data_IF_323818403826
#
_entry.id   IF_323818403826
#
_cell.length_a   1.000
_cell.length_b   1.000
_cell.length_c   1.000
_cell.angle_alpha   90.00
_cell.angle_beta   90.00
_cell.angle_gamma   90.00
#
_symmetry.space_group_name_H-M   'P 1'
#
loop_
_entity.id
_entity.type
_entity.pdbx_description
1 polymer ?
#
# COMPACT_ATOMS: atom_id res chain seq x y z
N UNK A 1 79.19 16.68 47.64
CA UNK A 1 80.31 15.90 47.04
C UNK A 1 79.70 15.12 45.58
N UNK A 2 79.87 16.51 44.38
CA UNK A 2 80.85 16.23 43.85
C UNK A 2 80.86 15.32 42.39
N UNK A 3 80.40 15.74 41.12
CA UNK A 3 80.87 15.30 40.08
C UNK A 3 80.24 13.69 38.89
N UNK A 4 79.83 13.86 38.14
CA UNK A 4 79.93 13.42 36.90
C UNK A 4 80.63 11.92 36.24
N UNK A 5 80.09 11.04 35.19
CA UNK A 5 79.48 11.20 34.23
C UNK A 5 79.05 9.60 33.14
N UNK A 6 78.21 9.90 32.56
CA UNK A 6 78.04 8.85 31.29
C UNK A 6 77.06 8.41 30.88
N UNK A 7 76.27 9.29 30.06
CA UNK A 7 76.44 9.58 28.39
C UNK A 7 75.37 7.77 27.98
N UNK A 8 74.56 7.90 26.90
CA UNK A 8 74.03 8.46 25.46
C UNK A 8 72.26 8.20 25.49
N UNK A 9 71.99 9.51 25.30
CA UNK A 9 71.37 9.71 23.81
C UNK A 9 70.74 8.62 22.91
N UNK A 10 69.80 9.11 22.29
CA UNK A 10 69.10 10.31 20.73
C UNK A 10 67.78 10.46 20.69
N UNK A 11 67.43 11.55 21.06
CA UNK A 11 67.16 13.07 19.73
C UNK A 11 66.78 12.14 18.58
N UNK A 12 65.72 12.94 18.20
CA UNK A 12 65.26 14.70 18.25
C UNK A 12 64.43 14.79 16.94
N UNK A 13 63.35 16.11 17.51
CA UNK A 13 63.05 16.69 16.67
C UNK A 13 63.80 17.75 15.87
N UNK A 14 62.94 18.64 14.60
CA UNK A 14 63.02 19.82 14.43
C UNK A 14 62.65 20.03 12.58
N UNK A 15 61.44 20.48 12.18
CA UNK A 15 61.22 21.90 12.44
C UNK A 15 61.69 22.41 10.61
N UNK A 16 61.02 23.47 9.88
CA UNK A 16 61.20 24.09 9.47
C UNK A 16 60.13 25.18 8.44
N UNK A 17 59.68 26.73 8.47
CA UNK A 17 58.59 27.05 7.60
C UNK A 17 59.30 27.98 6.19
N UNK A 18 58.00 28.27 5.90
CA UNK A 18 57.88 29.85 5.01
C UNK A 18 58.33 29.60 3.37
N UNK A 19 56.74 30.52 3.22
CA UNK A 19 56.68 30.94 1.73
C UNK A 19 57.38 30.69 0.03
N UNK A 20 57.06 30.93 -0.64
CA UNK A 20 56.85 32.19 -1.81
C UNK A 20 55.21 31.68 -2.68
N UNK A 21 54.62 33.00 -3.51
CA UNK A 21 53.68 33.39 -4.14
C UNK A 21 53.20 33.28 -5.26
N UNK A 22 52.06 33.42 -5.09
CA UNK A 22 50.99 33.70 -6.18
C UNK A 22 51.07 33.25 -8.01
N UNK A 23 50.32 32.86 -8.48
CA UNK A 23 49.57 33.23 -9.78
C UNK A 23 48.11 32.51 -10.60
N UNK A 24 47.39 32.84 -10.54
CA UNK A 24 46.32 33.03 -11.42
C UNK A 24 45.46 31.53 -11.22
N UNK A 25 43.81 31.42 -11.05
CA UNK A 25 42.59 31.55 -11.72
C UNK A 25 41.63 30.33 -11.47
N UNK A 26 40.46 30.38 -11.21
CA UNK A 26 39.50 29.98 -11.25
C UNK A 26 39.26 28.52 -10.49
N UNK A 27 38.34 29.15 -9.35
CA UNK A 27 37.03 27.50 -8.65
C UNK A 27 36.12 27.15 -9.44
N UNK A 28 35.08 25.68 -9.23
CA UNK A 28 35.17 25.14 -7.51
C UNK A 28 34.82 23.80 -7.61
N UNK A 29 35.67 23.47 -6.23
CA UNK A 29 34.46 22.74 -5.17
C UNK A 29 34.34 21.24 -6.00
N UNK A 30 34.51 19.92 -5.55
CA UNK A 30 33.80 19.08 -5.38
C UNK A 30 34.27 17.90 -4.11
N UNK A 31 32.79 17.58 -4.26
CA UNK A 31 32.28 17.16 -2.64
C UNK A 31 33.29 15.54 -2.37
N UNK A 32 33.48 15.74 -0.90
CA UNK A 32 33.88 14.11 -0.77
C UNK A 32 32.54 13.03 -0.32
N UNK A 33 33.15 11.96 -2.07
CA UNK A 33 32.92 10.93 -1.71
C UNK A 33 32.62 10.37 -0.27
N UNK A 34 31.36 9.55 0.60
CA UNK A 34 31.19 8.85 1.42
C UNK A 34 31.05 7.39 0.18
N UNK A 35 31.54 7.04 0.81
CA UNK A 35 31.08 5.50 0.05
C UNK A 35 30.24 4.88 1.42
N UNK A 36 29.24 4.18 0.97
CA UNK A 36 28.46 3.16 1.87
C UNK A 36 28.14 2.33 0.98
N UNK A 37 28.83 1.46 2.12
CA UNK A 37 29.01 -0.10 2.01
C UNK A 37 27.47 -0.29 2.20
N UNK A 38 26.74 -0.75 0.97
CA UNK A 38 25.53 -1.34 1.15
C UNK A 38 25.84 -2.89 1.57
N UNK A 39 25.48 -3.44 2.95
CA UNK A 39 24.86 -4.90 2.61
C UNK A 39 24.23 -4.99 2.35
N UNK A 40 23.59 -5.30 0.76
CA UNK A 40 23.13 -6.24 0.25
C UNK A 40 23.05 -7.73 1.03
N UNK A 41 21.69 -8.28 1.86
CA UNK A 41 21.18 -9.20 2.25
C UNK A 41 20.27 -9.76 1.33
N UNK A 42 20.48 -10.94 0.82
CA UNK A 42 19.73 -11.92 0.08
C UNK A 42 18.55 -11.85 0.42
N UNK A 43 17.83 -11.13 -0.02
CA UNK A 43 16.28 -11.12 0.03
C UNK A 43 15.68 -11.92 -1.75
N UNK A 44 14.81 -12.84 -1.81
CA UNK A 44 14.71 -13.64 -2.49
C UNK A 44 13.77 -12.40 -3.58
N UNK A 45 13.56 -12.66 -4.62
CA UNK A 45 13.31 -11.79 -5.70
C UNK A 45 12.00 -11.96 -5.65
N UNK A 46 11.36 -10.79 -4.78
CA UNK A 46 9.68 -10.78 -4.23
C UNK A 46 9.20 -9.84 -5.43
N UNK A 47 10.32 -9.29 -6.47
CA UNK A 47 9.92 -7.94 -7.65
C UNK A 47 9.75 -6.76 -6.63
N UNK A 48 10.62 -6.55 -5.92
CA UNK A 48 10.47 -5.47 -5.24
C UNK A 48 9.83 -4.59 -4.18
N UNK A 49 8.48 -5.81 -3.83
CA UNK A 49 6.96 -5.23 -3.52
C UNK A 49 7.20 -4.55 -2.10
N UNK A 50 8.07 -5.70 -1.26
CA UNK A 50 8.40 -5.55 -0.33
C UNK A 50 8.95 -4.09 0.32
N UNK A 51 9.41 -3.31 -0.37
CA UNK A 51 10.03 -2.16 0.08
C UNK A 51 9.44 -0.95 -0.61
N UNK A 52 8.59 -0.99 -1.98
CA UNK A 52 8.83 0.11 -3.05
C UNK A 52 7.27 -0.29 -2.83
N UNK A 53 6.51 0.58 -3.98
CA UNK A 53 4.90 0.26 -4.31
C UNK A 53 3.78 1.43 -3.39
N UNK A 54 2.61 1.80 -4.37
CA UNK A 54 2.14 2.86 -3.71
C UNK A 54 0.68 2.05 -3.49
N UNK A 55 -0.27 2.03 -2.61
CA UNK A 55 -1.54 2.11 -2.46
C UNK A 55 -1.90 3.02 -2.26
N UNK A 56 -2.96 4.00 -2.93
CA UNK A 56 -3.98 5.58 -2.88
C UNK A 56 -5.09 5.24 -1.74
N UNK A 57 -5.41 4.00 -1.15
CA UNK A 57 -6.73 3.87 -0.61
C UNK A 57 -6.27 3.71 1.01
N UNK A 58 -4.69 3.52 1.10
CA UNK A 58 -3.84 2.83 2.23
C UNK A 58 -3.46 4.42 2.84
N UNK A 59 -3.70 4.88 4.02
CA UNK A 59 -3.34 6.70 5.07
C UNK A 59 -1.75 5.76 4.83
N UNK A 60 -0.65 7.19 4.28
CA UNK A 60 0.02 7.19 4.12
C UNK A 60 0.93 6.20 5.08
N UNK A 61 0.43 7.17 6.41
CA UNK A 61 1.46 6.82 7.71
C UNK A 61 1.45 4.82 8.22
N UNK A 62 0.21 4.20 7.47
CA UNK A 62 0.05 2.87 7.72
C UNK A 62 0.82 2.49 6.89
N UNK A 63 0.65 3.01 5.42
CA UNK A 63 1.81 2.00 4.45
C UNK A 63 2.99 2.54 4.67
N UNK A 64 3.60 3.32 5.70
CA UNK A 64 5.01 2.96 6.52
C UNK A 64 5.36 2.28 7.11
N UNK A 65 4.41 2.43 8.21
CA UNK A 65 4.22 1.36 9.35
C UNK A 65 4.35 -0.35 8.48
N UNK A 66 3.71 -0.70 7.08
CA UNK A 66 3.72 -2.07 6.60
C UNK A 66 5.04 -2.30 6.13
N UNK A 67 5.78 -1.13 5.19
CA UNK A 67 6.78 -1.24 4.72
C UNK A 67 8.15 -1.87 5.99
N UNK A 68 7.77 -0.55 6.89
CA UNK A 68 9.06 -0.80 7.72
C UNK A 68 8.74 -2.33 8.51
N UNK A 69 7.73 -3.00 8.64
CA UNK A 69 7.07 -3.96 9.30
C UNK A 69 8.24 -5.44 8.56
N UNK A 70 8.23 -4.91 7.37
CA UNK A 70 8.71 -6.16 6.32
C UNK A 70 10.28 -6.03 6.37
N UNK A 71 10.59 -4.82 6.67
CA UNK A 71 12.24 -4.94 6.87
C UNK A 71 12.58 -5.26 8.27
N UNK A 72 11.81 -5.24 9.02
CA UNK A 72 11.87 -5.69 10.59
C UNK A 72 12.36 -7.10 10.45
N UNK A 73 10.72 -7.66 10.29
CA UNK A 73 10.55 -8.82 10.77
C UNK A 73 11.74 -10.10 10.30
N UNK A 74 12.19 -9.91 9.51
CA UNK A 74 13.74 -10.52 9.47
C UNK A 74 14.67 -10.59 10.81
N UNK A 75 14.68 -9.65 11.54
CA UNK A 75 15.22 -9.84 12.49
C UNK A 75 14.66 -10.86 13.59
N UNK A 76 13.48 -10.92 13.90
CA UNK A 76 12.69 -11.85 14.92
C UNK A 76 12.33 -13.53 14.10
N UNK A 77 11.84 -13.34 12.96
CA UNK A 77 12.15 -14.84 12.40
C UNK A 77 12.77 -14.60 10.96
N UNK A 78 14.03 -15.20 11.54
CA UNK A 78 15.13 -14.94 9.93
C UNK A 78 15.07 -15.74 9.32
N UNK A 79 14.22 -17.20 9.13
CA UNK A 79 13.45 -17.96 8.16
C UNK A 79 12.26 -17.07 7.37
N UNK A 80 11.72 -16.35 7.68
CA UNK A 80 10.54 -15.93 6.82
C UNK A 80 10.75 -15.42 5.83
N UNK A 81 10.40 -16.10 4.47
CA UNK A 81 10.62 -15.76 3.34
C UNK A 81 8.82 -14.62 2.62
N UNK A 82 9.03 -14.06 1.75
CA UNK A 82 8.03 -13.73 1.24
C UNK A 82 7.41 -12.85 1.34
N UNK A 83 7.51 -12.12 2.65
CA UNK A 83 6.75 -11.07 3.61
C UNK A 83 6.86 -9.99 2.77
N UNK A 84 5.66 -9.02 2.14
CA UNK A 84 5.54 -8.14 1.41
C UNK A 84 4.19 -7.17 2.05
N UNK A 85 4.45 -5.98 2.05
CA UNK A 85 3.28 -5.03 2.82
C UNK A 85 1.93 -5.17 2.49
N UNK A 86 2.02 -5.85 0.99
CA UNK A 86 0.42 -6.23 0.64
C UNK A 86 -0.38 -7.50 1.17
N UNK A 87 0.39 -7.56 2.10
CA UNK A 87 -0.07 -9.24 2.87
C UNK A 87 -0.92 -8.27 4.57
N UNK A 88 0.15 -7.52 4.86
CA UNK A 88 0.12 -6.97 6.44
C UNK A 88 -1.67 -6.15 5.61
N UNK A 89 -1.41 -5.53 4.33
CA UNK A 89 -2.52 -4.45 4.11
C UNK A 89 -3.73 -5.23 4.22
N UNK A 90 -3.34 -6.44 3.15
CA UNK A 90 -4.63 -7.50 3.01
C UNK A 90 -5.18 -7.41 4.78
N UNK A 91 -4.36 -8.05 5.74
CA UNK A 91 -5.06 -7.99 7.01
C UNK A 91 -5.89 -7.16 7.67
N UNK A 92 -4.99 -5.87 7.44
CA UNK A 92 -5.44 -4.52 8.11
C UNK A 92 -6.96 -3.79 7.45
N UNK A 93 -6.66 -4.13 6.25
CA UNK A 93 -8.26 -3.90 5.42
C UNK A 93 -9.06 -4.45 6.19
N UNK A 94 -9.48 -5.90 6.44
CA UNK A 94 -10.87 -7.00 6.88
C UNK A 94 -10.27 -6.49 8.64
N UNK A 95 -9.55 -6.09 9.59
CA UNK A 95 -9.51 -6.07 10.43
C UNK A 95 -10.00 -4.32 10.89
N UNK A 96 -9.04 -3.10 10.51
CA UNK A 96 -10.27 -1.99 10.59
C UNK A 96 -10.06 -1.17 9.21
N UNK A 97 -10.04 -1.79 8.53
CA UNK A 97 -10.08 -0.78 6.94
C UNK A 97 -9.12 0.18 7.04
N UNK A 98 -7.83 -0.08 7.66
CA UNK A 98 -6.10 0.69 7.84
C UNK A 98 -6.28 1.53 8.86
N UNK A 99 -7.57 1.30 9.69
CA UNK A 99 -7.93 2.57 10.69
C UNK A 99 -8.07 3.84 10.28
N UNK A 100 -9.08 3.79 9.13
CA UNK A 100 -9.60 4.99 8.23
C UNK A 100 -10.92 5.32 9.27
N UNK A 101 -10.34 6.86 9.00
CA UNK A 101 -10.92 7.45 10.44
C UNK A 101 -10.63 7.68 11.69
N UNK A 102 -9.38 7.34 11.55
CA UNK A 102 -8.53 7.67 13.10
C UNK A 102 -7.11 8.67 12.72
N UNK A 103 -7.02 9.03 13.56
CA UNK A 103 -5.84 9.59 13.85
C UNK A 103 -4.50 9.24 13.97
N UNK A 104 -3.31 8.97 12.71
CA UNK A 104 -2.11 8.29 13.14
C UNK A 104 -1.27 9.04 13.36
N UNK A 105 -0.47 9.37 14.15
CA UNK A 105 0.57 10.37 14.79
C UNK A 105 1.79 9.73 13.98
N UNK A 106 2.77 10.62 14.02
CA UNK A 106 4.31 10.20 13.43
C UNK A 106 4.61 9.48 13.94
N UNK A 107 4.88 9.21 15.21
CA UNK A 107 5.57 8.19 16.31
C UNK A 107 4.33 6.87 15.68
N UNK A 108 3.38 7.26 15.07
CA UNK A 108 2.81 5.47 14.72
C UNK A 108 1.43 5.39 15.41
N UNK A 109 1.27 6.67 16.81
CA UNK A 109 0.11 6.37 17.75
C UNK A 109 -1.48 6.72 17.12
N UNK A 110 -2.66 5.79 17.11
CA UNK A 110 -3.66 5.72 16.82
C UNK A 110 -4.75 6.10 17.49
N UNK A 111 -4.91 7.32 17.44
CA UNK A 111 -6.16 7.58 17.91
C UNK A 111 -7.85 7.77 17.56
N UNK A 112 -8.75 7.88 18.45
CA UNK A 112 -9.51 7.57 19.19
C UNK A 112 -8.38 5.49 18.97
N UNK A 113 -8.34 4.78 20.30
CA UNK A 113 -7.91 3.29 20.41
C UNK A 113 -9.27 2.43 19.46
N UNK A 114 -8.51 1.45 19.00
CA UNK A 114 -9.52 0.58 17.98
C UNK A 114 -9.68 -0.54 18.67
N UNK A 115 -11.04 -1.15 19.40
CA UNK A 115 -11.28 -1.89 19.80
C UNK A 115 -12.44 -3.15 19.20
N UNK A 116 -12.24 -4.35 19.36
CA UNK A 116 -13.53 -5.12 18.45
C UNK A 116 -14.76 -5.29 19.94
N UNK A 117 -15.33 -6.05 19.19
CA UNK A 117 -16.84 -6.22 20.69
C UNK A 117 -15.78 -7.37 21.61
N UNK A 118 -16.66 -6.83 22.60
CA UNK A 118 -16.64 -7.58 23.94
C UNK A 118 -16.85 -9.23 23.71
N UNK A 119 -15.90 -10.57 23.38
CA UNK A 119 -16.13 -11.72 23.29
C UNK A 119 -16.42 -11.88 24.77
N UNK A 120 -17.82 -12.16 25.22
CA UNK A 120 -18.20 -12.62 26.22
C UNK A 120 -19.43 -13.75 25.50
N UNK A 121 -19.46 -14.67 24.79
CA UNK A 121 -20.36 -15.67 24.59
C UNK A 121 -21.81 -15.14 24.31
N UNK A 122 -22.25 -14.08 24.35
CA UNK A 122 -23.73 -13.12 23.69
C UNK A 122 -24.29 -14.12 22.59
N UNK A 123 -23.87 -14.51 21.85
CA UNK A 123 -24.58 -14.75 20.49
C UNK A 123 -24.23 -13.84 19.24
N UNK A 124 -24.22 -12.24 19.71
CA UNK A 124 -24.45 -11.65 19.24
C UNK A 124 -23.13 -11.25 17.84
N UNK A 125 -23.94 -11.24 16.81
CA UNK A 125 -22.71 -11.00 15.85
C UNK A 125 -21.58 -12.41 15.78
N UNK A 126 -22.16 -13.57 15.51
CA UNK A 126 -21.36 -14.45 16.25
C UNK A 126 -20.52 -14.66 16.88
N UNK A 127 -20.91 -14.08 18.54
CA UNK A 127 -19.87 -14.01 19.36
C UNK A 127 -20.24 -15.02 20.49
N UNK A 128 -20.18 -16.15 19.82
CA UNK A 128 -20.56 -17.63 20.71
C UNK A 128 -19.56 -18.26 21.76
N UNK A 129 -18.47 -17.66 21.76
CA UNK A 129 -17.29 -18.09 22.68
C UNK A 129 -17.13 -17.32 23.88
N UNK A 130 -17.18 -17.00 25.25
CA UNK A 130 -16.53 -15.66 25.88
C UNK A 130 -15.04 -16.45 25.94
N UNK A 131 -14.13 -15.26 25.61
CA UNK A 131 -13.18 -15.29 26.15
C UNK A 131 -12.73 -14.54 27.23
N UNK A 132 -12.00 -15.43 28.31
CA UNK A 132 -11.95 -14.81 29.75
C UNK A 132 -10.62 -13.50 29.63
N UNK A 133 -10.70 -12.70 30.25
CA UNK A 133 -9.47 -11.55 30.30
C UNK A 133 -7.82 -12.05 30.46
N UNK A 134 -7.30 -11.83 29.47
CA UNK A 134 -5.74 -12.24 29.98
C UNK A 134 -4.81 -10.91 30.76
N UNK A 135 -4.98 -9.40 30.55
CA UNK A 135 -3.93 -8.98 30.63
C UNK A 135 -4.50 -7.43 31.85
N UNK A 136 -5.78 -7.82 32.39
CA UNK A 136 -6.68 -7.15 33.59
C UNK A 136 -6.89 -5.60 32.86
N UNK A 137 -7.42 -5.92 31.05
CA UNK A 137 -7.75 -4.77 30.63
C UNK A 137 -6.75 -3.76 30.32
N UNK A 138 -5.21 -4.04 30.80
CA UNK A 138 -4.28 -3.09 30.17
C UNK A 138 -4.09 -2.74 28.27
N UNK A 139 -4.74 -3.40 27.47
CA UNK A 139 -4.92 -3.47 26.12
C UNK A 139 -5.78 -2.87 25.83
N UNK A 140 -7.49 -3.21 26.66
CA UNK A 140 -8.52 -3.28 25.64
C UNK A 140 -9.48 -2.51 26.59
N UNK A 141 -8.93 -2.15 27.77
CA UNK A 141 -9.23 -1.22 28.84
C UNK A 141 -10.97 -2.01 29.76
N UNK A 142 -10.86 -3.06 29.56
CA UNK A 142 -11.84 -3.67 30.53
C UNK A 142 -10.91 -5.20 31.10
N UNK A 143 -11.68 -5.47 32.45
CA UNK A 143 -11.41 -6.87 32.95
C UNK A 143 -12.31 -7.76 32.98
N UNK A 144 -13.19 -6.88 32.52
CA UNK A 144 -14.79 -7.94 31.87
C UNK A 144 -14.59 -9.48 31.23
N UNK A 145 -13.47 -9.97 30.36
CA UNK A 145 -13.04 -10.57 29.34
C UNK A 145 -12.72 -9.62 27.86
N UNK A 146 -12.01 -10.41 27.44
CA UNK A 146 -11.39 -10.14 26.22
C UNK A 146 -11.89 -9.25 25.24
N UNK A 147 -11.45 -8.47 24.35
CA UNK A 147 -11.28 -7.43 23.22
C UNK A 147 -10.20 -7.51 22.16
N UNK A 148 -9.96 -7.75 20.69
CA UNK A 148 -9.71 -7.37 20.11
C UNK A 148 -8.85 -6.17 19.66
N UNK A 149 -7.95 -5.89 19.69
CA UNK A 149 -6.94 -4.10 19.90
C UNK A 149 -6.49 -3.77 18.32
N UNK A 150 -6.17 -2.39 18.28
CA UNK A 150 -5.81 -2.34 17.45
C UNK A 150 -5.67 -2.05 16.02
N UNK A 151 -5.23 -1.89 15.00
CA UNK A 151 -5.50 -1.84 13.68
C UNK A 151 -5.49 -3.16 12.79
N UNK A 152 -4.99 -4.01 13.61
CA UNK A 152 -4.33 -5.65 12.95
C UNK A 152 -5.68 -6.35 14.01
N UNK A 153 -6.38 -5.73 14.94
CA UNK A 153 -7.43 -6.63 16.00
C UNK A 153 -6.80 -7.60 16.38
N UNK A 154 -6.10 -7.77 16.95
CA UNK A 154 -5.11 -8.68 18.06
C UNK A 154 -6.08 -9.08 19.72
N UNK A 155 -6.23 -10.23 19.77
CA UNK A 155 -6.62 -10.51 21.10
C UNK A 155 -5.25 -9.89 22.28
N UNK A 156 -5.17 -9.69 22.97
CA UNK A 156 -4.11 -9.38 24.25
C UNK A 156 -3.77 -10.61 23.76
N UNK A 157 -3.24 -11.46 24.74
CA UNK A 157 -3.18 -12.81 24.53
C UNK A 157 -2.35 -13.18 23.28
N UNK A 158 -3.05 -12.88 22.44
CA UNK A 158 -2.24 -13.52 20.82
C UNK A 158 -0.65 -12.09 20.81
N UNK A 159 -1.02 -11.41 21.48
CA UNK A 159 -0.16 -10.06 21.46
C UNK A 159 1.30 -10.20 22.59
N UNK A 160 0.67 -10.66 23.49
CA UNK A 160 1.65 -10.96 24.62
C UNK A 160 3.04 -12.09 24.07
N UNK A 161 2.84 -12.90 23.19
CA UNK A 161 3.59 -13.88 22.23
C UNK A 161 4.32 -12.94 21.30
N UNK A 162 3.93 -12.39 20.88
CA UNK A 162 4.25 -11.33 19.21
C UNK A 162 4.56 -9.93 19.50
N UNK A 163 3.76 -9.24 20.22
CA UNK A 163 4.23 -7.86 20.02
C UNK A 163 5.70 -7.37 20.42
N UNK A 164 6.26 -6.32 19.41
CA UNK A 164 7.71 -6.27 19.02
C UNK A 164 7.61 -4.41 19.34
N UNK A 165 8.42 -3.72 19.40
CA UNK A 165 8.77 -2.52 19.63
C UNK A 165 9.20 -2.29 18.19
N UNK A 166 8.36 -1.85 17.15
CA UNK A 166 9.14 -1.33 16.22
C UNK A 166 9.40 0.00 16.05
N UNK A 167 9.03 1.20 16.94
CA UNK A 167 9.15 2.83 16.72
C UNK A 167 10.39 3.33 17.52
N UNK A 168 10.51 2.32 18.76
CA UNK A 168 11.56 2.54 19.18
C UNK A 168 11.71 3.43 20.77
N UNK A 169 10.24 3.26 20.78
CA UNK A 169 10.10 3.71 22.28
C UNK A 169 10.07 3.00 23.50
N UNK A 170 10.15 2.29 23.60
CA UNK A 170 10.54 0.76 24.20
C UNK A 170 8.98 0.23 24.56
N UNK A 171 8.38 0.50 24.52
CA UNK A 171 7.01 -0.13 24.61
C UNK A 171 6.78 -1.20 23.23
N UNK A 172 5.81 -2.56 22.97
CA UNK A 172 5.70 -2.78 22.77
C UNK A 172 3.79 -2.72 22.51
N UNK A 173 3.11 -1.45 21.75
CA UNK A 173 1.79 -1.20 21.98
C UNK A 173 0.65 -1.91 20.80
N UNK A 174 0.11 -2.19 20.62
CA UNK A 174 -1.00 -2.99 19.68
C UNK A 174 -1.19 -1.91 19.27
N UNK A 175 -1.97 -0.55 19.95
CA UNK A 175 -2.23 0.42 19.09
C UNK A 175 -1.59 1.15 18.38
N UNK A 176 -0.11 0.91 18.61
CA UNK A 176 0.69 1.73 17.68
C UNK A 176 0.83 1.07 16.28
N UNK A 177 0.72 1.55 15.13
CA UNK A 177 0.83 1.29 14.01
C UNK A 177 1.97 0.26 13.70
N UNK A 178 2.89 1.13 13.77
CA UNK A 178 4.21 0.41 13.51
C UNK A 178 4.51 -1.05 14.49
N UNK A 179 4.17 -1.09 15.61
CA UNK A 179 4.19 -2.04 16.41
C UNK A 179 3.31 -3.08 16.20
N UNK A 180 2.27 -2.94 15.80
CA UNK A 180 0.49 -3.70 15.28
C UNK A 180 1.22 -4.33 13.73
N UNK A 181 1.58 -3.78 12.74
CA UNK A 181 2.36 -4.15 11.95
C UNK A 181 3.54 -5.48 12.07
N UNK A 182 4.53 -4.82 12.61
CA UNK A 182 5.66 -5.77 13.23
C UNK A 182 5.21 -6.96 13.44
N UNK A 183 4.21 -6.82 15.05
CA UNK A 183 3.84 -7.79 15.48
C UNK A 183 2.69 -8.99 14.55
N UNK A 184 1.96 -8.33 13.18
CA UNK A 184 1.23 -9.12 12.28
C UNK A 184 2.47 -9.47 11.56
N UNK A 185 3.53 -9.12 11.26
CA UNK A 185 4.34 -9.84 10.37
C UNK A 185 4.98 -11.19 11.05
N UNK A 186 5.38 -10.74 12.10
CA UNK A 186 5.93 -11.55 13.27
C UNK A 186 4.95 -13.19 13.19
N UNK A 187 3.52 -12.74 13.53
CA UNK A 187 2.79 -14.13 13.43
C UNK A 187 2.46 -14.67 12.36
N UNK A 188 2.37 -13.88 11.14
CA UNK A 188 1.81 -14.93 9.99
C UNK A 188 3.48 -15.10 9.55
N UNK A 189 4.66 -14.61 9.89
CA UNK A 189 5.46 -15.78 9.50
C UNK A 189 5.78 -16.96 10.00
N UNK A 190 5.61 -17.04 11.57
CA UNK A 190 5.04 -18.19 12.52
C UNK A 190 6.73 -18.44 12.88
N UNK A 191 6.73 -20.11 12.65
CA UNK A 191 8.16 -20.51 12.59
C UNK A 191 9.12 -20.44 10.93
N UNK A 192 8.58 -19.52 10.29
CA UNK A 192 9.84 -19.12 9.41
C UNK A 192 9.02 -19.95 7.94
N UNK A 193 7.60 -19.12 7.77
CA UNK A 193 6.84 -20.05 6.88
C UNK A 193 7.20 -19.09 5.00
N UNK A 194 7.31 -19.52 4.40
CA UNK A 194 7.31 -19.30 3.00
C UNK A 194 6.27 -18.55 2.17
N UNK A 195 5.96 -17.75 2.39
CA UNK A 195 4.50 -16.50 2.11
C UNK A 195 4.47 -16.35 0.65
N UNK A 196 5.57 -16.89 -0.16
CA UNK A 196 5.44 -16.74 -1.66
C UNK A 196 4.68 -17.95 -2.36
N UNK A 197 4.61 -19.04 -1.26
CA UNK A 197 3.71 -20.19 -1.67
C UNK A 197 2.20 -20.07 -1.25
N UNK A 198 1.41 -19.96 -2.37
CA UNK A 198 0.01 -19.82 -1.80
C UNK A 198 -0.37 -20.28 -0.56
N UNK A 199 0.02 -21.81 -0.63
CA UNK A 199 -0.93 -22.47 0.75
C UNK A 199 -0.07 -22.55 1.75
N UNK A 200 1.07 -21.44 1.88
CA UNK A 200 1.76 -21.32 3.30
C UNK A 200 1.04 -20.12 3.39
N UNK A 201 0.73 -19.40 2.59
CA UNK A 201 0.04 -17.64 2.70
C UNK A 201 -1.48 -18.22 2.99
N UNK A 202 -1.94 -19.15 2.83
CA UNK A 202 -3.30 -19.47 3.54
C UNK A 202 -3.62 -20.18 4.38
N UNK A 203 -2.57 -20.78 4.93
CA UNK A 203 -2.25 -21.56 6.20
C UNK A 203 -2.09 -20.31 7.57
N UNK A 204 -0.84 -19.21 6.83
CA UNK A 204 -0.95 -18.46 7.84
C UNK A 204 -2.37 -17.55 8.19
N UNK A 205 -2.73 -16.78 7.37
CA UNK A 205 -3.95 -16.40 7.18
C UNK A 205 -5.37 -17.26 7.86
N UNK A 206 -5.07 -18.23 7.67
CA UNK A 206 -5.78 -19.57 8.45
C UNK A 206 -6.05 -19.32 10.27
N UNK A 207 -4.81 -19.32 10.17
CA UNK A 207 -3.94 -19.00 11.26
C UNK A 207 -4.69 -17.67 12.47
N UNK A 208 -4.09 -17.00 11.59
CA UNK A 208 -5.27 -15.69 11.98
C UNK A 208 -6.49 -15.65 12.44
N UNK A 209 -7.19 -16.37 11.27
CA UNK A 209 -8.89 -16.62 11.72
C UNK A 209 -9.04 -17.56 10.59
N UNK A 210 -9.85 -18.53 11.50
CA UNK A 210 -10.02 -19.58 10.72
C UNK A 210 -11.33 -20.14 9.71
N UNK A 211 -11.56 -19.18 10.07
CA UNK A 211 -12.49 -18.61 8.59
C UNK A 211 -11.71 -18.68 7.37
N UNK A 212 -12.73 -19.75 6.47
CA UNK A 212 -12.65 -19.43 4.95
C UNK A 212 -13.37 -18.26 4.29
N UNK A 213 -14.14 -17.21 4.78
CA UNK A 213 -14.61 -16.55 3.92
C UNK A 213 -13.78 -15.27 4.26
N UNK A 214 -13.45 -15.23 5.67
CA UNK A 214 -11.58 -14.46 6.14
C UNK A 214 -10.74 -14.89 5.28
N UNK A 215 -10.28 -15.76 5.33
CA UNK A 215 -9.51 -16.26 4.45
C UNK A 215 -9.19 -15.78 2.97
N UNK A 216 -10.67 -15.98 2.02
CA UNK A 216 -10.97 -15.38 0.78
C UNK A 216 -11.01 -14.01 0.32
N UNK A 217 -11.94 -13.35 1.51
CA UNK A 217 -11.85 -12.15 1.63
C UNK A 217 -10.36 -10.88 1.68
N UNK A 218 -9.44 -11.51 2.98
CA UNK A 218 -8.11 -11.23 2.65
C UNK A 218 -7.23 -11.41 1.55
N UNK A 219 -7.12 -12.93 1.31
CA UNK A 219 -6.91 -13.07 -0.01
C UNK A 219 -7.01 -12.30 -1.14
N UNK A 220 -8.34 -11.50 -1.19
CA UNK A 220 -8.42 -10.42 -2.42
C UNK A 220 -8.15 -9.33 -2.22
N UNK A 221 -7.78 -9.15 -1.08
CA UNK A 221 -7.31 -7.71 -0.88
C UNK A 221 -5.61 -7.42 -1.01
N UNK A 222 -4.79 -8.67 -0.64
CA UNK A 222 -3.68 -8.79 -1.09
C UNK A 222 -3.24 -9.31 -2.36
N UNK A 223 -4.10 -10.02 -3.16
CA UNK A 223 -4.18 -9.80 -4.51
C UNK A 223 -4.63 -7.91 -5.44
N UNK A 224 -5.17 -7.60 -4.72
CA UNK A 224 -5.05 -5.89 -5.12
C UNK A 224 -4.43 -5.30 -4.81
N UNK A 225 -3.39 -5.16 -3.65
CA UNK A 225 -2.53 -4.53 -2.85
C UNK A 225 -1.36 -5.08 -4.04
N UNK A 226 -1.50 -6.44 -4.21
CA UNK A 226 0.16 -6.53 -4.71
C UNK A 226 0.32 -6.17 -6.68
N UNK A 227 -1.58 -6.40 -7.04
CA UNK A 227 -1.66 -5.22 -8.01
C UNK A 227 -1.34 -3.71 -7.80
N UNK A 228 -1.47 -2.88 -7.11
CA UNK A 228 -1.16 -1.59 -6.78
C UNK A 228 0.08 -1.28 -6.78
N UNK A 229 0.78 -2.61 -6.38
CA UNK A 229 2.17 -2.10 -5.96
C UNK A 229 3.29 -1.91 -7.14
N UNK A 230 2.80 -2.96 -7.69
CA UNK A 230 3.54 -3.01 -9.02
C UNK A 230 3.28 -1.70 -10.16
N UNK A 231 4.34 -1.20 -10.38
CA UNK A 231 3.82 -0.55 -11.54
C UNK A 231 4.18 -1.01 -12.86
N UNK A 232 2.79 -0.80 -13.68
CA UNK A 232 2.83 -1.22 -15.10
C UNK A 232 3.94 -1.67 -16.18
N UNK A 233 4.40 -2.39 -16.26
CA UNK A 233 5.53 -2.14 -17.49
C UNK A 233 4.96 -1.59 -18.93
N UNK A 234 5.18 -0.59 -19.05
CA UNK A 234 5.22 0.29 -20.12
C UNK A 234 6.13 0.27 -21.57
N UNK A 235 7.24 -0.24 -21.31
CA UNK A 235 8.48 -0.58 -21.88
C UNK A 235 8.09 -0.76 -23.44
N UNK A 236 6.68 -1.14 -24.23
CA UNK A 236 6.35 -2.06 -25.03
C UNK A 236 5.47 -1.23 -25.98
N UNK A 237 4.82 -0.25 -24.74
CA UNK A 237 3.76 0.61 -25.40
C UNK A 237 4.57 1.54 -25.80
N UNK A 238 3.62 2.69 -26.77
CA UNK A 238 4.21 3.21 -27.73
C UNK A 238 2.73 4.56 -28.13
N UNK A 239 3.47 5.34 -28.61
CA UNK A 239 2.49 6.33 -29.50
C UNK A 239 1.17 6.67 -28.60
N UNK A 240 -0.03 6.69 -29.08
CA UNK A 240 -1.47 7.54 -28.48
C UNK A 240 -1.74 6.97 -27.07
N UNK A 241 -1.69 5.23 -27.13
CA UNK A 241 -1.43 4.09 -26.35
C UNK A 241 -0.54 4.70 -24.89
N UNK A 242 0.41 4.42 -24.86
CA UNK A 242 1.68 5.36 -23.93
C UNK A 242 0.56 6.66 -23.70
N UNK A 243 0.85 7.50 -24.14
CA UNK A 243 0.33 8.84 -23.38
C UNK A 243 -0.95 8.67 -22.95
N UNK A 244 -2.03 8.13 -23.16
CA UNK A 244 -3.43 7.79 -22.23
C UNK A 244 -3.06 7.49 -20.77
N UNK A 245 -2.06 6.11 -20.68
CA UNK A 245 -1.42 4.90 -19.94
C UNK A 245 -0.65 6.02 -18.93
N UNK A 246 0.02 6.82 -19.58
CA UNK A 246 1.10 7.82 -18.82
C UNK A 246 0.20 8.97 -18.18
N UNK A 247 -0.98 9.59 -18.89
CA UNK A 247 -1.58 10.71 -18.13
C UNK A 247 -2.72 10.26 -17.11
N UNK A 248 -3.05 8.90 -17.34
CA UNK A 248 -3.90 8.28 -16.75
C UNK A 248 -3.19 8.03 -15.15
N UNK A 249 -2.08 7.18 -15.39
CA UNK A 249 -0.96 6.66 -14.39
C UNK A 249 -0.64 8.03 -13.27
N UNK A 250 -0.29 8.95 -13.92
CA UNK A 250 0.23 10.27 -13.26
C UNK A 250 -0.53 10.88 -11.92
N UNK A 251 -1.86 10.45 -12.65
CA UNK A 251 -3.12 10.56 -11.56
C UNK A 251 -3.59 9.92 -10.43
N UNK A 252 -2.59 9.04 -10.21
CA UNK A 252 -2.72 7.55 -9.12
C UNK A 252 -2.32 9.14 -7.61
N UNK A 253 -3.39 8.41 -6.46
CA UNK A 253 -3.46 9.40 -5.51
C UNK A 253 -4.36 10.52 -5.35
N UNK A 254 -4.93 11.35 -6.80
CA UNK A 254 -5.76 11.93 -6.86
C UNK A 254 -7.19 11.52 -6.49
N UNK A 255 -8.01 12.07 -5.25
CA UNK A 255 -9.40 11.85 -4.58
C UNK A 255 -10.44 11.74 -5.92
N UNK A 256 -11.33 10.93 -5.04
CA UNK A 256 -12.11 10.61 -6.17
C UNK A 256 -13.53 11.75 -5.99
N UNK A 257 -13.87 12.24 -7.02
CA UNK A 257 -14.68 13.12 -7.37
C UNK A 257 -15.99 13.08 -7.77
N UNK A 258 -17.20 12.48 -7.45
CA UNK A 258 -18.32 12.53 -8.06
C UNK A 258 -19.08 13.45 -8.94
N UNK A 259 -18.94 13.19 -10.00
CA UNK A 259 -19.37 14.41 -11.17
C UNK A 259 -17.85 14.72 -11.49
N UNK A 260 -16.60 14.95 -10.74
CA UNK A 260 -15.38 15.38 -10.87
C UNK A 260 -14.75 14.91 -12.13
N UNK A 261 -13.71 15.36 -12.78
CA UNK A 261 -12.92 15.38 -13.77
C UNK A 261 -13.53 15.79 -15.31
N UNK A 262 -12.11 16.71 -15.64
CA UNK A 262 -12.21 17.33 -17.36
C UNK A 262 -11.14 16.29 -17.79
N UNK A 263 -11.86 17.38 -19.59
CA UNK A 263 -10.10 17.36 -20.44
C UNK A 263 -8.81 17.82 -19.96
N UNK A 264 -9.08 19.15 -18.93
CA UNK A 264 -7.58 19.89 -18.41
C UNK A 264 -7.06 19.33 -17.28
N UNK A 265 -8.05 18.24 -16.53
CA UNK A 265 -7.62 17.69 -15.36
C UNK A 265 -8.60 17.33 -14.20
N UNK A 266 -8.16 17.55 -13.01
CA UNK A 266 -9.20 16.96 -11.80
C UNK A 266 -9.61 18.34 -11.58
N UNK A 267 -11.09 18.17 -11.76
CA UNK A 267 -12.31 19.56 -10.94
C UNK A 267 -12.74 18.73 -9.67
N UNK A 268 -13.34 20.01 -8.90
CA UNK A 268 -14.52 19.98 -8.02
C UNK A 268 -16.15 19.19 -9.09
N UNK A 269 -16.70 18.01 -8.25
CA UNK A 269 -17.83 17.86 -8.78
C UNK A 269 -18.98 18.04 -8.27
N UNK A 270 -19.94 16.99 -8.19
CA UNK A 270 -21.47 17.30 -7.67
C UNK A 270 -21.98 16.56 -6.97
N UNK A 271 -23.34 17.42 -6.33
CA UNK A 271 -24.22 16.14 -5.34
C UNK A 271 -25.18 15.44 -5.93
N UNK A 272 -25.20 14.67 -6.11
CA UNK A 272 -24.81 12.94 -4.91
C UNK A 272 -24.67 12.26 -5.68
N UNK A 273 -23.67 11.25 -5.50
CA UNK A 273 -23.67 9.61 -5.83
C UNK A 273 -24.76 9.26 -5.29
N UNK A 274 -25.10 7.88 -5.58
CA UNK A 274 -26.05 6.67 -5.47
C UNK A 274 -26.32 6.83 -4.19
N UNK A 275 -24.89 6.64 -3.48
CA UNK A 275 -24.53 6.44 -1.82
C UNK A 275 -24.73 7.54 -0.93
N UNK A 276 -25.10 8.39 -1.51
CA UNK A 276 -25.68 9.67 -0.87
C UNK A 276 -23.96 10.84 -0.66
N UNK A 277 -22.96 10.51 -1.19
CA UNK A 277 -21.73 11.04 -1.41
C UNK A 277 -21.33 12.25 -2.30
N UNK A 278 -21.16 13.45 -1.84
CA UNK A 278 -21.10 15.08 -3.03
C UNK A 278 -19.33 14.77 -3.29
N UNK A 279 -19.03 15.27 -4.46
CA UNK A 279 -18.30 15.60 -4.89
C UNK A 279 -17.82 17.25 -5.16
N UNK A 280 -19.13 18.05 -4.19
CA UNK A 280 -18.90 19.54 -4.68
C UNK A 280 -17.65 20.28 -4.21
N UNK A 281 -16.89 19.36 -2.47
CA UNK A 281 -16.10 19.99 -1.90
C UNK A 281 -14.83 19.23 -2.21
N UNK A 282 -14.81 18.21 -3.21
CA UNK A 282 -13.92 17.60 -3.69
C UNK A 282 -13.25 17.61 -4.79
N UNK A 283 -11.67 18.36 -5.18
CA UNK A 283 -11.00 18.56 -6.31
C UNK A 283 -10.15 16.94 -6.82
N UNK A 284 -11.12 16.29 -7.99
CA UNK A 284 -10.76 15.07 -8.41
C UNK A 284 -11.29 14.90 -9.56
N UNK A 285 -11.50 13.11 -9.31
CA UNK A 285 -11.83 12.50 -10.40
C UNK A 285 -13.12 11.36 -10.62
N UNK A 286 -14.27 11.29 -10.97
CA UNK A 286 -14.75 10.02 -11.40
C UNK A 286 -14.41 9.24 -12.13
N UNK A 287 -15.02 7.85 -12.42
CA UNK A 287 -14.55 6.61 -12.97
C UNK A 287 -14.26 7.68 -14.44
N UNK A 288 -15.47 8.10 -15.38
CA UNK A 288 -15.30 8.19 -16.53
C UNK A 288 -14.76 9.91 -17.01
N UNK A 289 -14.84 10.83 -15.75
CA UNK A 289 -13.60 11.98 -15.58
C UNK A 289 -12.25 11.79 -16.00
N UNK A 290 -11.97 10.65 -15.40
CA UNK A 290 -10.55 10.09 -15.36
C UNK A 290 -10.28 9.68 -16.74
N UNK A 291 -11.27 8.61 -17.29
CA UNK A 291 -11.05 7.97 -18.97
C UNK A 291 -11.04 9.56 -19.88
N UNK A 292 -12.07 10.21 -19.72
CA UNK A 292 -11.64 11.13 -20.87
C UNK A 292 -10.66 12.20 -20.17
N UNK A 293 -10.05 12.40 -19.10
CA UNK A 293 -8.86 13.01 -19.15
C UNK A 293 -7.64 12.63 -20.10
N UNK A 294 -7.70 11.07 -19.38
CA UNK A 294 -6.79 10.21 -20.45
C UNK A 294 -6.29 10.68 -21.64
N UNK A 295 -7.96 10.14 -22.46
CA UNK A 295 -7.91 10.00 -24.02
C UNK A 295 -7.87 11.21 -24.46
N UNK A 296 -7.49 12.46 -23.36
CA UNK A 296 -7.95 13.56 -24.54
C UNK A 296 -6.67 14.59 -24.37
N UNK A 297 -5.75 14.04 -23.29
CA UNK A 297 -4.04 13.85 -23.93
C UNK A 297 -3.77 13.16 -24.96
N UNK A 298 -4.05 12.34 -25.46
CA UNK A 298 -3.79 11.64 -26.59
C UNK A 298 -5.01 12.20 -27.91
N UNK A 299 -5.61 13.25 -28.04
CA UNK A 299 -6.27 13.75 -28.50
C UNK A 299 -7.55 13.06 -28.68
N UNK A 300 -8.00 12.26 -28.43
CA UNK A 300 -9.28 11.63 -28.30
C UNK A 300 -10.63 12.55 -27.78
N UNK A 301 -11.92 12.49 -27.59
CA UNK A 301 -12.79 13.12 -27.14
C UNK A 301 -13.39 12.02 -26.97
N UNK A 302 -14.02 11.76 -25.20
CA UNK A 302 -14.95 10.51 -25.39
C UNK A 302 -16.18 11.54 -24.39
N UNK A 303 -17.13 11.17 -24.61
CA UNK A 303 -18.27 11.10 -23.78
C UNK A 303 -18.02 11.62 -21.91
N UNK A 304 -18.77 12.15 -21.85
CA UNK A 304 -18.76 12.34 -20.18
C UNK A 304 -19.27 10.92 -18.71
N UNK A 305 -19.76 9.95 -19.61
CA UNK A 305 -20.41 9.12 -18.41
C UNK A 305 -20.32 7.27 -19.30
N UNK A 306 -19.41 7.02 -18.03
CA UNK A 306 -19.21 5.50 -18.64
C UNK A 306 -20.19 4.87 -19.34
N UNK A 307 -21.29 4.63 -19.61
CA UNK A 307 -22.89 3.80 -20.33
C UNK A 307 -22.20 4.86 -21.65
N UNK A 308 -21.85 5.72 -22.04
CA UNK A 308 -21.82 6.06 -23.34
C UNK A 308 -20.17 6.16 -23.73
N UNK A 309 -19.29 6.29 -22.75
CA UNK A 309 -18.11 5.44 -23.29
C UNK A 309 -18.06 4.09 -23.95
N UNK A 310 -18.51 3.31 -23.88
CA UNK A 310 -18.66 1.91 -24.24
C UNK A 310 -18.90 2.08 -25.46
N UNK A 311 -20.11 3.09 -26.23
CA UNK A 311 -19.78 3.02 -27.72
C UNK A 311 -18.49 3.27 -28.61
N UNK A 312 -17.70 4.36 -27.94
CA UNK A 312 -16.64 4.71 -28.27
C UNK A 312 -15.66 3.66 -29.03
N UNK A 313 -15.63 3.61 -30.27
CA UNK A 313 -14.13 2.46 -30.88
C UNK A 313 -14.98 1.37 -30.98
N UNK A 314 -14.39 0.17 -30.99
CA UNK A 314 -14.39 -1.16 -31.32
C UNK A 314 -14.80 -2.00 -29.62
N UNK A 315 -16.07 -1.97 -29.67
CA UNK A 315 -16.28 -2.99 -28.68
C UNK A 315 -16.37 -4.32 -28.41
N UNK A 316 -15.54 -4.30 -27.05
CA UNK A 316 -14.76 -6.15 -26.49
C UNK A 316 -16.00 -6.39 -25.98
N UNK A 317 -16.82 -7.47 -26.61
CA UNK A 317 -17.38 -8.75 -25.62
C UNK A 317 -17.28 -9.01 -24.20
N UNK A 318 -17.90 -9.61 -23.23
CA UNK A 318 -17.28 -10.04 -21.97
C UNK A 318 -17.08 -11.62 -21.84
N UNK A 319 -17.71 -11.93 -23.33
CA UNK A 319 -18.14 -13.52 -23.80
C UNK A 319 -16.40 -13.38 -24.08
N UNK A 320 -15.65 -12.88 -24.41
CA UNK A 320 -14.47 -12.94 -25.01
C UNK A 320 -13.27 -13.42 -24.17
N UNK A 321 -14.02 -12.99 -22.55
CA UNK A 321 -12.95 -12.97 -21.52
C UNK A 321 -11.92 -11.12 -21.07
N UNK A 322 -11.01 -11.62 -20.60
CA UNK A 322 -10.39 -10.82 -19.85
C UNK A 322 -8.75 -10.27 -21.30
N UNK A 323 -8.66 -11.94 -21.21
CA UNK A 323 -6.86 -12.49 -22.20
C UNK A 323 -7.18 -11.79 -23.17
N UNK A 324 -8.58 -11.22 -23.67
CA UNK A 324 -7.89 -9.94 -25.67
C UNK A 324 -7.93 -8.60 -24.93
N UNK A 325 -7.56 -8.52 -24.07
CA UNK A 325 -7.54 -6.59 -23.52
C UNK A 325 -6.24 -6.35 -23.73
N UNK A 326 -5.92 -5.19 -24.23
CA UNK A 326 -4.80 -4.29 -24.48
C UNK A 326 -4.38 -3.38 -23.58
N UNK A 327 -3.21 -3.00 -23.40
CA UNK A 327 -3.11 -1.60 -22.65
C UNK A 327 -3.63 -0.54 -23.39
N UNK A 328 -4.31 0.24 -22.62
CA UNK A 328 -5.60 1.55 -23.19
C UNK A 328 -6.54 1.00 -23.73
N UNK A 329 -7.17 -0.01 -23.63
CA UNK A 329 -8.58 -0.39 -23.59
C UNK A 329 -9.36 0.31 -22.63
N UNK A 330 -10.59 0.55 -22.50
CA UNK A 330 -11.39 0.97 -21.67
C UNK A 330 -12.21 -0.76 -21.14
N UNK A 331 -11.70 -0.71 -20.24
CA UNK A 331 -12.69 -1.81 -18.84
C UNK A 331 -13.82 -1.41 -18.13
N UNK A 332 -15.25 -1.95 -18.57
CA UNK A 332 -16.44 -1.48 -18.32
C UNK A 332 -17.16 -2.63 -16.75
N UNK A 333 -17.92 -2.32 -16.40
CA UNK A 333 -18.72 -3.20 -15.06
C UNK A 333 -19.97 -2.23 -15.24
N UNK A 334 -21.07 -2.89 -15.22
CA UNK A 334 -22.62 -2.81 -15.28
C UNK A 334 -23.09 -3.94 -14.31
N UNK A 335 -24.52 -3.36 -13.80
CA UNK A 335 -25.23 -3.68 -12.44
C UNK A 335 -26.18 -5.17 -13.05
N UNK A 336 -26.01 -5.30 -14.54
CA UNK A 336 -26.43 -6.27 -15.52
C UNK A 336 -25.33 -6.88 -16.87
N UNK A 337 -24.71 -6.90 -16.60
CA UNK A 337 -23.87 -7.87 -17.84
C UNK A 337 -24.47 -7.97 -19.26
N UNK A 338 -23.78 -7.76 -20.35
CA UNK A 338 -24.93 -7.90 -21.48
C UNK A 338 -25.62 -6.37 -21.77
N UNK A 339 -26.01 -5.77 -20.95
CA UNK A 339 -27.07 -4.36 -20.90
C UNK A 339 -26.20 -3.14 -20.71
N UNK A 340 -25.42 -2.46 -21.48
CA UNK A 340 -24.84 -1.34 -21.52
C UNK A 340 -25.41 -0.47 -21.13
N UNK A 341 -26.95 0.00 -20.84
CA UNK A 341 -27.22 1.19 -20.17
C UNK A 341 -26.92 0.92 -18.85
N UNK A 342 -26.62 -0.42 -18.07
CA UNK A 342 -26.39 -0.41 -16.76
C UNK A 342 -24.84 -0.11 -16.39
N UNK A 343 -23.84 0.05 -17.52
CA UNK A 343 -22.74 0.43 -16.97
C UNK A 343 -22.52 1.30 -16.25
N UNK A 344 -21.44 1.13 -14.74
CA UNK A 344 -21.79 2.00 -13.72
C UNK A 344 -20.50 2.09 -13.51
N UNK A 345 -19.33 2.01 -13.80
CA UNK A 345 -18.24 2.05 -14.01
C UNK A 345 -16.64 1.89 -14.97
N UNK A 346 -16.05 2.21 -14.87
CA UNK A 346 -14.72 2.36 -16.20
C UNK A 346 -13.47 2.87 -15.84
N UNK A 347 -12.72 1.41 -16.29
CA UNK A 347 -11.40 2.44 -15.60
C UNK A 347 -10.83 1.82 -17.29
N UNK A 348 -9.09 2.13 -17.29
CA UNK A 348 -8.53 1.54 -18.25
C UNK A 348 -7.37 0.91 -18.48
N UNK A 349 -7.09 -0.38 -19.06
CA UNK A 349 -5.97 -1.66 -18.80
C UNK A 349 -5.34 -0.80 -18.68
N UNK A 350 -4.23 -1.54 -18.30
CA UNK A 350 -2.77 -1.16 -18.31
C UNK A 350 -1.54 -2.25 -18.68
N UNK A 351 -2.59 -3.15 -18.44
CA UNK A 351 -1.75 -4.47 -18.91
C UNK A 351 -1.39 -5.49 -17.80
N UNK A 352 -1.22 -6.62 -18.20
CA UNK A 352 -1.08 -7.96 -16.47
C UNK A 352 -2.48 -7.68 -15.96
N UNK A 353 -3.37 -7.87 -16.34
CA UNK A 353 -4.90 -7.76 -15.44
C UNK A 353 -5.29 -6.79 -14.86
N UNK A 354 -4.57 -5.67 -15.18
CA UNK A 354 -4.67 -4.50 -13.99
C UNK A 354 -5.61 -3.54 -15.05
N UNK A 355 -6.15 -2.39 -14.37
CA UNK A 355 -6.47 -0.94 -14.80
C UNK A 355 -6.47 -0.24 -13.74
N UNK A 356 -6.21 0.98 -14.43
CA UNK A 356 -6.05 2.43 -13.69
C UNK A 356 -7.44 2.81 -13.28
N UNK A 357 -7.92 3.24 -12.11
CA UNK A 357 -9.37 3.79 -12.17
C UNK A 357 -9.52 4.78 -10.65
N UNK A 358 -10.91 5.47 -11.29
CA UNK A 358 -11.46 6.08 -9.82
C UNK A 358 -12.69 5.35 -9.55
N UNK A 359 -12.32 4.58 -8.20
CA UNK A 359 -13.47 3.40 -8.20
C UNK A 359 -14.50 3.63 -7.65
N UNK A 360 -14.70 4.55 -6.59
CA UNK A 360 -15.90 5.17 -5.99
C UNK A 360 -15.41 6.10 -4.46
N UNK A 361 -16.51 6.75 -4.44
CA UNK A 361 -16.19 7.85 -3.00
C UNK A 361 -15.67 7.06 -2.06
N UNK A 362 -14.38 8.16 -1.35
CA UNK A 362 -13.69 7.97 -0.06
C UNK A 362 -12.64 7.68 -0.47
N UNK A 363 -12.12 7.75 -2.06
CA UNK A 363 -11.26 6.31 -2.46
C UNK A 363 -10.20 6.97 -3.42
N UNK A 364 -9.14 7.33 -3.29
CA UNK A 364 -8.29 7.75 -4.47
C UNK A 364 -7.93 6.91 -6.13
N UNK A 365 -7.85 7.96 -7.09
CA UNK A 365 -7.31 7.10 -8.03
C UNK A 365 -5.91 6.39 -8.06
N UNK A 366 -6.26 4.85 -8.52
CA UNK A 366 -5.11 3.73 -8.12
C UNK A 366 -5.18 2.65 -9.19
N UNK A 367 -4.56 1.80 -9.23
CA UNK A 367 -4.36 0.29 -9.69
C UNK A 367 -5.49 -0.37 -9.29
N UNK A 368 -5.83 -1.28 -9.78
CA UNK A 368 -6.79 -2.35 -9.28
C UNK A 368 -6.94 -3.52 -10.35
N UNK A 369 -7.06 -4.54 -10.12
CA UNK A 369 -7.01 -5.70 -10.99
C UNK A 369 -8.36 -5.80 -11.39
N UNK A 370 -8.68 -6.18 -12.56
CA UNK A 370 -9.40 -6.13 -13.40
C UNK A 370 -10.99 -6.90 -12.98
N UNK A 371 -10.29 -8.14 -12.01
CA UNK A 371 -11.08 -9.33 -11.64
C UNK A 371 -11.64 -8.83 -9.45
N UNK A 372 -10.76 -7.50 -9.38
CA UNK A 372 -11.32 -6.59 -8.07
C UNK A 372 -12.80 -5.98 -8.46
N UNK A 373 -13.23 -6.15 -9.05
CA UNK A 373 -14.69 -5.68 -9.20
C UNK A 373 -15.91 -6.79 -10.13
N UNK A 374 -17.01 -6.68 -9.45
CA UNK A 374 -18.27 -7.72 -9.98
C UNK A 374 -18.23 -7.22 -11.24
N UNK A 375 -19.58 -7.66 -11.76
CA UNK A 375 -20.03 -7.35 -13.15
C UNK A 375 -19.73 -7.18 -14.43
N UNK A 376 -18.15 -7.55 -14.60
CA UNK A 376 -17.09 -7.62 -16.19
C UNK A 376 -18.40 -7.14 -17.03
N UNK A 377 -18.45 -5.88 -17.61
CA UNK A 377 -19.24 -5.89 -18.74
C UNK A 377 -18.06 -5.61 -20.10
N UNK A 378 -16.67 -6.69 -20.40
CA UNK A 378 -16.39 -6.17 -21.25
C UNK A 378 -15.36 -5.08 -21.84
N UNK A 379 -14.93 -4.75 -22.56
CA UNK A 379 -13.97 -3.66 -23.06
C UNK A 379 -14.62 -2.56 -24.32
N UNK A 380 -13.86 -1.73 -24.38
CA UNK A 380 -13.79 -1.20 -25.89
C UNK A 380 -12.18 -0.42 -26.50
N UNK A 381 -12.07 -0.92 -27.41
CA UNK A 381 -10.57 -0.66 -28.09
C UNK A 381 -10.60 0.65 -29.02
N UNK A 382 -10.05 1.80 -28.56
CA UNK A 382 -10.13 2.86 -29.26
C UNK A 382 -8.47 3.12 -30.12
N UNK A 383 -7.49 2.47 -29.66
CA UNK A 383 -6.23 2.51 -30.68
C UNK A 383 -5.39 1.19 -30.97
#
# INVERSE_FOLDING_TARGET
MTRRRGRKAKWGCLTVMLLFAAVCCAAPISGAISAVVALQSAAGDDGGIAEGGTAADIPPRMLTAYKKAVQLVGRYVSQCRGMRWPVLAGIARVESNHAIGRTIAGNGDIRPRIYGVLLNGSGAGGNTTAFPDTDNGRWDGTASGERAVGPFQFLPSTWEGIGKDANGDKTADPHNADDAALGAAVYLCGNGRDLTKRSQLQAAILQYNHSTEYLSNVLGWIDQYTAAAKSPDLTNVSGRVRTVLEAALSQRGVPYSWGGGSTNGPSTGICCSPSGKSGTDITGFDCSGLTLYAYAKAGISLPRTAAAQVSVGRRIPAGLGKSVLKPGDLVFYAYAPGRDSTIYHVGIYVGSGQMVNAARPGTLVRLDAVDAMSGYAGGARLL
#
